data_IF_581764984866
#
_entry.id   IF_581764984866
#
_cell.length_a   1.000
_cell.length_b   1.000
_cell.length_c   1.000
_cell.angle_alpha   90.00
_cell.angle_beta   90.00
_cell.angle_gamma   90.00
#
_symmetry.space_group_name_H-M   'P 1'
#
loop_
_entity.id
_entity.type
_entity.pdbx_description
1 polymer ?
#
# COMPACT_ATOMS: atom_id res chain seq x y z
N UNK A 1 -49.30 -33.31 32.72
CA UNK A 1 -48.19 -33.29 31.67
C UNK A 1 -47.44 -31.48 31.02
N UNK A 2 -47.31 -31.75 32.21
CA UNK A 2 -46.44 -30.18 32.15
C UNK A 2 -45.38 -29.80 31.83
N UNK A 3 -44.90 -29.54 30.74
CA UNK A 3 -43.75 -29.50 30.10
C UNK A 3 -43.10 -28.01 30.28
N UNK A 4 -42.55 -27.64 31.81
CA UNK A 4 -41.93 -26.66 32.16
C UNK A 4 -40.83 -26.12 31.90
N UNK A 5 -40.55 -25.78 30.96
CA UNK A 5 -39.05 -25.70 30.36
C UNK A 5 -38.71 -24.63 31.22
N UNK A 6 -38.01 -24.37 32.27
CA UNK A 6 -37.45 -23.50 33.03
C UNK A 6 -35.96 -23.29 32.43
N UNK A 7 -35.79 -22.63 31.93
CA UNK A 7 -34.87 -21.86 31.23
C UNK A 7 -33.28 -21.96 32.06
N UNK A 8 -32.88 -23.10 31.98
CA UNK A 8 -31.58 -23.00 32.45
C UNK A 8 -30.42 -21.86 31.63
N UNK A 9 -30.56 -20.99 32.09
CA UNK A 9 -29.34 -19.97 31.14
C UNK A 9 -27.89 -19.96 31.42
N UNK A 10 -27.77 -20.74 30.39
CA UNK A 10 -26.13 -21.24 30.75
C UNK A 10 -25.18 -20.11 31.12
N UNK A 11 -23.80 -20.39 31.60
CA UNK A 11 -23.50 -19.16 31.79
C UNK A 11 -23.01 -18.10 30.19
N UNK A 12 -22.41 -19.24 29.55
CA UNK A 12 -22.30 -18.64 27.89
C UNK A 12 -23.76 -18.02 27.58
N UNK A 13 -24.50 -18.36 27.71
CA UNK A 13 -25.90 -17.03 27.19
C UNK A 13 -25.92 -16.12 27.85
N UNK A 14 -25.49 -16.28 29.51
CA UNK A 14 -24.74 -14.30 30.18
C UNK A 14 -24.05 -13.56 29.58
N UNK A 15 -22.99 -14.39 29.46
CA UNK A 15 -21.64 -13.38 29.05
C UNK A 15 -22.25 -12.50 27.39
N UNK A 16 -23.26 -13.65 26.24
CA UNK A 16 -23.09 -13.12 25.51
C UNK A 16 -24.13 -12.35 25.40
N UNK A 17 -25.12 -12.59 26.00
CA UNK A 17 -26.35 -11.44 26.15
C UNK A 17 -25.31 -9.40 27.26
N UNK A 18 -24.39 -9.83 28.13
CA UNK A 18 -23.33 -8.88 28.41
C UNK A 18 -22.81 -8.82 27.28
N UNK A 19 -22.22 -9.42 26.49
CA UNK A 19 -20.93 -8.74 25.25
C UNK A 19 -21.85 -8.01 24.02
N UNK A 20 -23.61 -8.45 24.03
CA UNK A 20 -24.12 -7.45 23.06
C UNK A 20 -24.74 -6.52 23.58
N UNK A 21 -24.79 -6.06 25.00
CA UNK A 21 -25.19 -4.60 25.43
C UNK A 21 -23.86 -4.12 25.32
N UNK A 22 -22.98 -4.22 25.69
CA UNK A 22 -21.68 -3.42 25.12
C UNK A 22 -21.32 -3.10 23.16
N UNK A 23 -22.68 -3.39 22.59
CA UNK A 23 -22.13 -3.47 21.48
C UNK A 23 -22.65 -2.16 21.03
N UNK A 24 -21.98 -0.91 21.47
CA UNK A 24 -22.26 0.42 20.73
C UNK A 24 -22.97 0.86 19.49
N UNK A 25 -22.11 0.31 18.24
CA UNK A 25 -22.19 0.46 16.89
C UNK A 25 -22.36 -0.99 15.92
N UNK A 26 -23.42 -0.92 15.24
CA UNK A 26 -24.17 -2.01 14.11
C UNK A 26 -23.35 -1.25 12.99
N UNK A 27 -22.94 -1.72 11.89
CA UNK A 27 -22.38 -1.44 10.77
C UNK A 27 -24.06 -1.41 9.73
N UNK A 28 -23.98 -0.79 8.63
CA UNK A 28 -25.14 -0.01 8.01
C UNK A 28 -24.88 -0.91 6.15
N UNK A 29 -24.07 -1.42 6.08
CA UNK A 29 -23.55 -2.12 4.96
C UNK A 29 -24.71 -3.53 4.58
N UNK A 30 -25.98 -3.85 5.32
CA UNK A 30 -26.65 -4.97 4.58
C UNK A 30 -25.88 -5.87 4.76
N UNK A 31 -26.10 -6.89 3.93
CA UNK A 31 -25.15 -8.49 4.06
C UNK A 31 -24.05 -8.11 3.25
N UNK A 32 -23.44 -6.82 2.78
CA UNK A 32 -22.10 -7.08 2.55
C UNK A 32 -20.48 -6.63 3.72
N UNK A 33 -19.80 -8.03 3.38
CA UNK A 33 -19.04 -7.80 4.50
C UNK A 33 -17.95 -6.78 4.22
N UNK A 34 -17.00 -6.27 5.03
CA UNK A 34 -16.40 -5.21 5.13
C UNK A 34 -15.37 -5.56 4.15
N UNK A 35 -14.53 -6.68 3.74
CA UNK A 35 -13.53 -6.86 2.63
C UNK A 35 -13.77 -6.71 1.48
N UNK A 36 -15.82 -6.78 0.94
CA UNK A 36 -16.12 -6.61 -0.03
C UNK A 36 -16.51 -5.40 -0.21
N UNK A 37 -16.64 -4.29 0.87
CA UNK A 37 -16.99 -2.89 0.82
C UNK A 37 -15.32 -2.36 0.58
N UNK A 38 -14.68 -3.08 0.90
CA UNK A 38 -12.93 -2.44 0.87
C UNK A 38 -13.01 -2.55 -0.81
N UNK A 39 -12.88 -3.76 -1.34
CA UNK A 39 -13.15 -4.45 -2.57
C UNK A 39 -13.35 -3.65 -3.98
N UNK A 40 -15.46 -2.79 -3.50
CA UNK A 40 -15.69 -1.66 -4.38
C UNK A 40 -15.16 -0.56 -4.10
N UNK A 41 -14.73 -0.13 -2.62
CA UNK A 41 -13.68 1.20 -2.53
C UNK A 41 -12.67 1.17 -3.52
N UNK A 42 -11.66 0.05 -3.52
CA UNK A 42 -10.81 -0.06 -4.49
C UNK A 42 -10.93 0.82 -5.92
N UNK A 43 -12.30 -0.40 -6.19
CA UNK A 43 -12.50 -0.30 -7.72
C UNK A 43 -12.57 1.14 -8.46
N UNK A 44 -13.57 1.90 -7.44
CA UNK A 44 -13.78 3.20 -7.70
C UNK A 44 -12.41 4.16 -7.02
N UNK A 45 -11.26 4.06 -6.65
CA UNK A 45 -10.42 4.76 -6.77
C UNK A 45 -9.50 5.07 -7.74
N UNK A 46 -9.12 5.97 -8.44
CA UNK A 46 -8.31 6.30 -9.93
C UNK A 46 -7.51 5.59 -9.54
N UNK A 47 -6.60 5.68 -8.33
CA UNK A 47 -5.29 4.69 -8.58
C UNK A 47 -5.41 3.06 -7.65
N UNK A 48 -7.10 2.28 -7.95
CA UNK A 48 -6.96 1.20 -7.52
C UNK A 48 -5.79 1.22 -5.91
N UNK A 49 -5.25 2.26 -5.29
CA UNK A 49 -5.63 2.31 -3.79
C UNK A 49 -5.85 1.25 -2.56
N UNK A 50 -5.84 0.01 -1.91
CA UNK A 50 -6.22 -0.54 -0.64
C UNK A 50 -7.19 0.52 0.33
N UNK A 51 -8.62 0.46 0.52
CA UNK A 51 -8.62 1.80 1.52
C UNK A 51 -7.96 1.26 2.83
N UNK A 52 -7.98 2.39 3.05
CA UNK A 52 -7.62 1.93 5.43
C UNK A 52 -8.97 1.27 6.17
N UNK A 53 -8.27 0.67 7.24
CA UNK A 53 -9.71 0.32 8.11
C UNK A 53 -10.80 1.33 8.62
N UNK A 54 -10.11 2.49 8.66
CA UNK A 54 -10.89 3.95 9.20
C UNK A 54 -11.86 4.09 7.77
N UNK A 55 -11.44 4.30 6.82
CA UNK A 55 -12.18 4.42 5.81
C UNK A 55 -13.44 3.49 5.42
N UNK A 56 -12.80 2.31 5.85
CA UNK A 56 -13.58 1.25 5.57
C UNK A 56 -15.14 1.44 6.80
N UNK A 57 -14.36 1.76 7.60
CA UNK A 57 -15.41 1.96 9.07
C UNK A 57 -16.62 3.20 8.80
N UNK A 58 -15.90 4.24 8.23
CA UNK A 58 -16.97 5.09 8.46
C UNK A 58 -17.72 4.96 6.56
N UNK A 59 -17.35 4.58 5.72
CA UNK A 59 -18.50 4.02 4.59
C UNK A 59 -19.51 2.88 4.82
N UNK A 60 -18.94 2.10 6.06
CA UNK A 60 -19.96 0.85 6.28
C UNK A 60 -21.12 1.23 7.87
N UNK A 61 -20.42 2.31 8.94
CA UNK A 61 -21.20 3.04 9.58
C UNK A 61 -21.77 4.26 9.39
N UNK A 62 -22.67 4.24 8.30
CA UNK A 62 -23.07 5.14 7.83
C UNK A 62 -24.46 5.11 7.25
N UNK A 63 -25.52 5.63 7.60
CA UNK A 63 -26.88 5.24 7.10
C UNK A 63 -27.42 6.22 5.53
N UNK A 64 -28.40 5.32 5.53
CA UNK A 64 -28.30 5.97 3.77
C UNK A 64 -28.94 7.68 3.94
N UNK A 65 -29.29 8.26 5.06
CA UNK A 65 -29.60 9.39 4.79
C UNK A 65 -28.15 10.37 4.87
N UNK A 66 -26.98 9.75 5.29
CA UNK A 66 -26.12 10.19 5.35
C UNK A 66 -25.16 10.82 6.44
N UNK A 67 -26.41 10.47 7.50
CA UNK A 67 -25.40 10.76 9.25
C UNK A 67 -24.75 9.20 10.07
N UNK A 68 -23.73 9.52 10.16
CA UNK A 68 -23.25 8.56 10.90
C UNK A 68 -24.23 7.57 11.64
N UNK A 69 -23.58 6.22 12.50
CA UNK A 69 -23.81 5.48 13.61
C UNK A 69 -23.66 6.08 14.88
N UNK A 70 -22.71 6.29 14.77
CA UNK A 70 -21.91 7.32 16.01
C UNK A 70 -21.18 8.38 15.56
N UNK A 71 -21.39 9.71 15.98
CA UNK A 71 -20.94 11.00 14.95
C UNK A 71 -19.81 11.38 15.53
N UNK A 72 -19.57 11.15 16.86
CA UNK A 72 -18.45 11.28 17.75
C UNK A 72 -17.28 10.41 17.33
N UNK A 73 -17.09 9.21 17.29
CA UNK A 73 -16.38 8.13 16.64
C UNK A 73 -16.10 8.59 15.30
N UNK A 74 -16.65 8.44 14.85
CA UNK A 74 -16.60 9.23 13.06
C UNK A 74 -15.85 10.43 13.08
N UNK A 75 -16.19 11.59 13.88
CA UNK A 75 -15.32 12.78 14.02
C UNK A 75 -14.00 12.66 14.33
N UNK A 76 -13.56 11.78 15.63
CA UNK A 76 -12.53 11.55 15.94
C UNK A 76 -11.78 10.71 14.74
N UNK A 77 -12.27 9.67 14.09
CA UNK A 77 -11.51 9.12 12.90
C UNK A 77 -11.18 9.85 11.56
N UNK A 78 -11.91 10.46 11.19
CA UNK A 78 -11.79 11.63 10.50
C UNK A 78 -10.20 12.69 11.06
N UNK A 79 -10.43 12.91 11.98
CA UNK A 79 -9.32 14.07 11.98
C UNK A 79 -7.98 12.74 12.75
N UNK A 80 -8.17 11.86 12.81
CA UNK A 80 -7.40 11.08 12.96
C UNK A 80 -6.51 10.71 11.58
N UNK A 81 -7.28 10.85 10.26
CA UNK A 81 -7.06 10.14 8.86
C UNK A 81 -6.28 11.65 8.68
N UNK A 82 -6.73 13.05 9.22
CA UNK A 82 -6.10 14.07 8.38
C UNK A 82 -4.98 13.97 9.39
N UNK A 83 -4.63 13.97 10.56
CA UNK A 83 -3.29 14.03 11.08
C UNK A 83 -2.44 13.10 10.70
N UNK A 84 -2.99 11.87 10.33
CA UNK A 84 -1.71 10.59 9.87
C UNK A 84 -1.27 11.05 8.77
N UNK A 85 -2.11 11.36 7.54
CA UNK A 85 -1.42 12.15 6.23
C UNK A 85 -0.44 12.89 6.18
N UNK A 86 -1.02 14.23 7.40
CA UNK A 86 0.10 15.13 7.20
C UNK A 86 1.34 14.70 7.68
N UNK A 87 1.62 13.27 8.72
CA UNK A 87 2.63 13.20 9.22
C UNK A 87 3.36 11.71 8.64
N UNK A 88 2.64 11.33 7.39
CA UNK A 88 3.33 10.28 6.16
C UNK A 88 4.62 10.58 5.65
N UNK A 89 5.92 10.84 6.73
CA UNK A 89 7.26 10.14 5.75
C UNK A 89 7.53 8.85 6.86
N UNK A 90 6.32 7.91 6.20
CA UNK A 90 6.94 6.66 6.73
C UNK A 90 7.88 5.82 5.84
N UNK A 91 9.12 6.18 6.66
CA UNK A 91 9.95 5.12 6.67
C UNK A 91 9.83 3.98 7.89
N UNK A 92 9.22 2.97 7.10
CA UNK A 92 9.43 1.71 8.08
C UNK A 92 8.29 1.18 8.95
N UNK A 93 6.77 1.97 9.18
CA UNK A 93 6.15 1.72 10.11
C UNK A 93 5.38 0.18 9.15
N UNK A 94 4.89 -0.37 10.23
CA UNK A 94 3.99 -1.75 9.74
C UNK A 94 2.66 -1.01 9.36
N UNK A 95 1.93 -1.78 7.94
CA UNK A 95 1.05 -1.18 7.64
C UNK A 95 -0.24 -1.10 8.77
N UNK A 96 -0.42 -1.42 9.94
CA UNK A 96 -1.43 -1.92 11.05
C UNK A 96 -0.91 -1.05 12.12
N UNK A 97 0.51 -0.57 12.36
CA UNK A 97 0.40 0.28 13.80
C UNK A 97 0.33 1.31 13.55
N UNK A 98 -0.60 2.17 14.50
CA UNK A 98 -0.70 3.24 14.36
C UNK A 98 -1.36 3.79 13.13
N UNK A 99 -2.39 3.47 13.14
CA UNK A 99 -3.74 3.71 11.83
C UNK A 99 -4.37 4.16 12.80
N UNK A 100 -5.07 5.42 12.21
CA UNK A 100 -6.23 5.66 12.96
C UNK A 100 -7.60 5.51 13.32
N UNK A 101 -7.81 4.18 13.00
CA UNK A 101 -8.54 3.24 13.44
C UNK A 101 -8.11 2.86 14.48
N UNK A 102 -6.72 1.77 14.84
CA UNK A 102 -6.05 1.47 16.43
C UNK A 102 -6.20 2.45 17.07
N UNK A 103 -6.19 3.96 16.77
CA UNK A 103 -5.98 4.74 17.50
C UNK A 103 -7.16 5.31 18.00
N UNK A 104 -8.25 5.17 17.79
CA UNK A 104 -9.92 5.58 18.16
C UNK A 104 -10.74 4.85 19.34
N UNK A 105 -10.46 3.66 18.23
CA UNK A 105 -10.86 2.19 18.47
C UNK A 105 -10.56 1.33 19.49
N UNK A 106 -8.81 1.11 19.35
CA UNK A 106 -7.92 0.37 20.16
C UNK A 106 -7.35 -0.53 19.28
N UNK A 107 -6.17 -1.02 19.61
CA UNK A 107 -5.67 -1.72 18.55
C UNK A 107 -6.24 -3.73 18.88
N UNK A 108 -6.20 -4.00 17.37
CA UNK A 108 -6.68 -5.30 16.70
C UNK A 108 -5.85 -6.41 18.33
N UNK A 109 -7.02 -6.90 18.62
CA UNK A 109 -6.87 -8.37 19.52
C UNK A 109 -6.40 -9.46 18.54
N UNK A 110 -5.60 -10.49 19.08
CA UNK A 110 -5.42 -11.61 18.87
C UNK A 110 -5.21 -12.22 17.65
N UNK A 111 -4.52 -11.31 16.65
CA UNK A 111 -4.28 -11.83 15.47
C UNK A 111 -5.20 -11.46 14.53
N UNK A 112 -6.83 -10.89 14.69
CA UNK A 112 -7.77 -10.48 13.74
C UNK A 112 -7.58 -9.57 13.33
N UNK A 113 -7.04 -9.09 11.99
CA UNK A 113 -7.07 -7.68 11.39
C UNK A 113 -8.71 -6.95 11.42
N UNK A 114 -9.10 -6.13 11.76
CA UNK A 114 -10.28 -5.77 11.94
C UNK A 114 -10.71 -4.78 10.13
N UNK A 115 -12.06 -4.93 9.51
CA UNK A 115 -11.99 -4.26 8.32
C UNK A 115 -11.41 -5.51 7.31
N UNK A 116 -10.92 -6.03 7.17
CA UNK A 116 -9.95 -6.74 6.34
C UNK A 116 -10.67 -8.56 6.07
N UNK A 117 -11.39 -8.40 7.16
CA UNK A 117 -12.28 -10.33 7.34
C UNK A 117 -11.76 -11.46 7.74
N UNK A 118 -11.38 -12.77 6.84
CA UNK A 118 -10.80 -13.76 7.46
C UNK A 118 -9.69 -13.99 6.35
N UNK A 119 -8.62 -13.01 6.81
CA UNK A 119 -7.30 -12.68 6.15
C UNK A 119 -6.63 -13.70 7.32
N UNK A 120 -5.53 -13.52 6.88
CA UNK A 120 -4.04 -14.05 8.10
C UNK A 120 -3.67 -13.51 8.94
N UNK A 121 -3.51 -13.73 9.94
CA UNK A 121 -3.50 -13.08 11.37
C UNK A 121 -1.98 -12.51 11.28
N UNK A 122 -2.05 -11.26 11.66
CA UNK A 122 -0.14 -10.77 11.64
C UNK A 122 0.65 -11.58 12.47
N UNK A 123 -0.02 -12.49 13.29
CA UNK A 123 0.54 -13.89 14.00
C UNK A 123 0.74 -14.64 13.63
N UNK A 124 -0.03 -15.43 12.21
CA UNK A 124 0.43 -16.34 11.38
C UNK A 124 1.27 -15.54 10.41
N UNK A 125 1.21 -14.68 9.66
CA UNK A 125 2.32 -14.09 8.96
C UNK A 125 3.63 -14.13 9.98
N UNK A 126 3.60 -13.68 11.30
CA UNK A 126 5.07 -13.25 11.86
C UNK A 126 5.62 -14.30 12.66
N UNK A 127 4.63 -16.02 12.43
CA UNK A 127 5.06 -17.14 12.43
C UNK A 127 6.73 -17.55 11.71
N UNK A 128 7.76 -17.67 12.60
CA UNK A 128 8.84 -18.21 11.78
C UNK A 128 8.19 -19.66 11.64
N UNK A 129 7.97 -20.27 9.75
CA UNK A 129 8.41 -21.28 9.60
C UNK A 129 8.95 -22.41 10.61
N UNK A 130 7.63 -22.72 11.38
CA UNK A 130 7.82 -24.03 12.29
C UNK A 130 5.93 -24.45 12.16
N UNK A 131 5.58 -24.31 11.13
CA UNK A 131 4.44 -25.55 11.08
C UNK A 131 4.36 -25.86 9.69
N UNK A 132 5.38 -27.06 9.15
CA UNK A 132 5.26 -27.96 8.12
C UNK A 132 3.81 -28.63 7.67
N UNK A 133 3.02 -27.82 7.39
CA UNK A 133 1.41 -28.12 7.19
C UNK A 133 0.58 -27.69 5.95
N UNK A 134 1.57 -27.09 5.00
CA UNK A 134 0.42 -26.78 3.83
C UNK A 134 2.01 -26.88 3.11
N UNK A 135 2.62 -28.40 2.41
CA UNK A 135 2.81 -28.91 1.58
C UNK A 135 2.58 -28.34 0.34
N UNK A 136 2.13 -27.19 -0.28
CA UNK A 136 1.53 -27.54 -1.65
C UNK A 136 1.95 -26.00 -2.12
N UNK A 137 2.11 -24.82 -1.10
CA UNK A 137 2.30 -23.61 -2.45
C UNK A 137 3.57 -22.91 -1.74
N UNK A 138 4.29 -23.24 -2.91
CA UNK A 138 5.84 -22.39 -2.63
C UNK A 138 5.23 -21.39 -3.48
N UNK A 139 5.10 -20.43 -3.07
CA UNK A 139 4.38 -18.87 -3.49
C UNK A 139 5.37 -17.79 -3.61
N UNK A 140 6.03 -17.85 -2.25
CA UNK A 140 7.45 -16.69 -1.52
C UNK A 140 8.78 -16.97 -2.16
N UNK A 141 9.08 -18.34 -3.03
CA UNK A 141 10.12 -18.37 -3.48
C UNK A 141 10.40 -18.24 -4.60
N UNK A 142 9.09 -18.32 -5.28
CA UNK A 142 9.19 -17.91 -6.54
C UNK A 142 9.28 -16.72 -7.19
N UNK A 143 8.51 -15.50 -6.35
CA UNK A 143 8.74 -13.96 -6.54
C UNK A 143 9.86 -13.66 -5.76
N UNK A 144 10.20 -13.52 -5.12
CA UNK A 144 12.04 -13.60 -4.64
C UNK A 144 12.69 -13.65 -5.97
N UNK A 145 12.47 -15.08 -6.10
CA UNK A 145 13.61 -15.20 -7.20
C UNK A 145 13.04 -14.56 -8.68
N UNK A 146 12.06 -14.43 -9.10
CA UNK A 146 11.77 -13.76 -10.09
C UNK A 146 11.90 -12.25 -9.68
N UNK A 147 11.79 -11.15 -8.84
CA UNK A 147 12.57 -9.87 -8.51
C UNK A 147 13.91 -10.28 -8.76
N UNK A 148 15.03 -11.10 -8.16
CA UNK A 148 16.28 -11.14 -8.41
C UNK A 148 16.81 -11.20 -9.79
N UNK A 149 15.81 -12.15 -10.62
CA UNK A 149 16.33 -12.64 -11.68
C UNK A 149 16.27 -11.12 -12.45
N UNK A 150 15.08 -10.53 -12.31
CA UNK A 150 14.56 -8.54 -12.86
C UNK A 150 15.94 -7.76 -12.48
N UNK A 151 16.77 -7.99 -11.64
CA UNK A 151 17.58 -7.18 -10.82
C UNK A 151 18.90 -7.20 -11.34
N UNK A 152 19.33 -8.83 -11.63
CA UNK A 152 20.31 -9.07 -12.41
C UNK A 152 20.03 -8.65 -13.62
N UNK A 153 19.40 -9.26 -14.44
CA UNK A 153 19.05 -8.69 -16.00
C UNK A 153 19.06 -7.24 -15.83
N UNK A 154 18.35 -6.12 -15.44
CA UNK A 154 18.67 -4.98 -15.30
C UNK A 154 19.96 -4.34 -15.37
N UNK A 155 21.00 -5.16 -14.27
CA UNK A 155 22.11 -5.05 -13.98
C UNK A 155 23.13 -4.93 -15.01
N UNK A 156 23.09 -6.07 -15.80
CA UNK A 156 23.37 -6.57 -17.19
C UNK A 156 23.35 -6.01 -18.11
N UNK A 157 22.25 -5.01 -18.57
CA UNK A 157 21.73 -3.73 -19.19
C UNK A 157 22.86 -2.57 -19.21
N UNK A 158 22.28 -2.50 -18.10
CA UNK A 158 23.44 -1.18 -17.48
C UNK A 158 24.56 -1.25 -17.81
N UNK A 159 25.36 -2.23 -17.52
CA UNK A 159 26.62 -2.47 -17.74
C UNK A 159 27.36 -2.50 -19.09
N UNK A 160 26.09 -2.94 -19.87
CA UNK A 160 26.46 -3.08 -21.33
C UNK A 160 25.98 -1.58 -22.16
N UNK A 161 24.88 -0.96 -21.43
CA UNK A 161 25.08 0.43 -21.84
C UNK A 161 26.55 1.14 -21.35
N UNK A 162 26.63 1.28 -20.52
CA UNK A 162 27.41 1.44 -19.97
C UNK A 162 29.07 1.77 -20.42
N UNK A 163 29.22 0.08 -20.96
CA UNK A 163 30.05 0.05 -21.97
C UNK A 163 30.09 0.88 -23.45
N UNK A 164 28.91 0.59 -24.37
CA UNK A 164 28.80 1.05 -24.89
C UNK A 164 29.18 2.68 -25.27
N UNK A 165 28.83 3.22 -24.35
CA UNK A 165 28.84 5.14 -23.94
C UNK A 165 30.35 5.44 -24.04
N UNK A 166 31.60 4.02 -23.06
CA UNK A 166 32.72 3.90 -23.31
C UNK A 166 33.36 4.10 -24.68
N UNK A 167 32.87 3.29 -25.16
CA UNK A 167 33.30 2.75 -26.85
C UNK A 167 33.18 4.09 -27.51
N UNK A 168 31.55 5.01 -27.24
CA UNK A 168 31.66 5.63 -28.08
C UNK A 168 32.54 7.06 -27.92
N UNK A 169 32.76 7.45 -26.72
CA UNK A 169 33.54 8.31 -25.85
C UNK A 169 35.04 8.18 -26.29
N UNK A 170 35.81 7.12 -26.86
CA UNK A 170 36.78 6.52 -27.05
C UNK A 170 36.57 6.65 -28.92
N UNK A 171 35.67 6.47 -29.49
CA UNK A 171 35.74 6.90 -31.02
C UNK A 171 35.96 8.07 -30.98
N UNK A 172 35.19 8.98 -30.00
CA UNK A 172 34.50 10.50 -30.56
C UNK A 172 36.66 10.90 -30.02
N UNK A 173 37.39 10.72 -29.08
CA UNK A 173 38.36 11.17 -28.90
C UNK A 173 39.46 10.52 -30.15
N UNK A 174 38.93 9.69 -30.80
CA UNK A 174 40.18 9.06 -31.82
C UNK A 174 39.88 10.21 -32.88
N UNK A 175 38.20 10.50 -33.55
CA UNK A 175 38.05 10.73 -34.42
C UNK A 175 38.40 12.26 -34.47
N UNK A 176 38.08 12.88 -33.07
CA UNK A 176 38.86 14.70 -32.82
C UNK A 176 40.32 14.67 -32.83
N UNK A 177 40.99 13.46 -32.34
CA UNK A 177 42.41 13.48 -33.06
C UNK A 177 42.84 13.81 -34.52
N UNK A 178 42.11 12.56 -35.04
CA UNK A 178 42.56 12.45 -36.60
C UNK A 178 42.03 13.86 -37.14
N UNK A 179 40.85 14.57 -36.73
CA UNK A 179 40.58 15.70 -37.06
C UNK A 179 41.50 16.79 -36.96
N UNK A 180 42.15 16.53 -35.47
CA UNK A 180 43.21 17.96 -35.64
C UNK A 180 44.29 17.61 -36.02
N UNK A 181 45.18 16.32 -36.60
CA UNK A 181 45.88 16.56 -37.72
C UNK A 181 45.65 16.57 -38.93
N UNK A 182 44.20 17.01 -39.46
CA UNK A 182 44.05 17.21 -41.09
C UNK A 182 43.64 19.13 -41.03
N UNK A 183 44.04 19.63 -40.18
CA UNK A 183 43.91 21.28 -40.32
C UNK A 183 44.84 21.57 -39.85
N UNK A 184 45.63 21.63 -41.45
CA UNK A 184 46.41 22.83 -41.68
C UNK A 184 45.77 23.11 -43.65
N UNK A 185 44.24 23.32 -42.85
CA UNK A 185 44.00 24.42 -44.62
C UNK A 185 42.62 24.63 -44.36
N UNK A 186 42.07 25.65 -43.50
CA UNK A 186 41.15 26.63 -43.98
C UNK A 186 39.84 26.45 -44.63
N UNK A 187 38.78 26.73 -43.66
CA UNK A 187 37.17 26.46 -43.52
C UNK A 187 36.50 25.72 -43.53
N UNK A 188 36.15 25.64 -42.07
CA UNK A 188 34.49 25.30 -41.87
C UNK A 188 34.12 25.60 -40.78
N UNK A 189 33.89 26.95 -40.10
CA UNK A 189 33.25 27.23 -39.07
C UNK A 189 31.59 27.60 -39.75
N UNK A 190 31.13 27.31 -38.39
CA UNK A 190 29.34 27.27 -38.62
C UNK A 190 29.32 26.01 -38.76
N UNK A 191 28.43 25.18 -37.96
CA UNK A 191 26.94 25.28 -37.48
C UNK A 191 27.00 24.16 -35.99
N UNK A 192 27.27 24.40 -35.09
CA UNK A 192 25.95 23.68 -33.82
C UNK A 192 26.00 24.33 -32.72
N UNK A 193 25.76 25.62 -32.54
CA UNK A 193 24.86 26.33 -31.44
C UNK A 193 23.50 27.11 -31.62
N UNK A 194 22.75 25.55 -31.34
CA UNK A 194 21.15 26.02 -31.86
C UNK A 194 20.26 24.72 -31.49
N UNK A 195 21.05 23.36 -30.57
CA UNK A 195 19.93 22.54 -30.44
C UNK A 195 20.22 21.25 -29.53
N UNK A 196 21.26 21.68 -28.86
CA UNK A 196 21.06 20.68 -27.12
C UNK A 196 21.07 21.84 -26.49
N UNK A 197 19.68 22.58 -25.96
CA UNK A 197 19.12 22.48 -24.25
C UNK A 197 18.92 21.43 -23.63
N UNK A 198 19.68 20.69 -22.66
CA UNK A 198 18.89 19.52 -21.97
C UNK A 198 17.73 20.04 -21.68
N UNK A 199 16.54 19.62 -21.82
CA UNK A 199 15.21 19.25 -21.36
C UNK A 199 15.28 18.69 -20.45
N UNK A 200 15.67 19.19 -18.54
CA UNK A 200 15.99 18.55 -17.90
C UNK A 200 14.42 18.87 -17.18
N UNK A 201 13.23 18.72 -17.67
CA UNK A 201 11.87 18.98 -17.06
C UNK A 201 11.71 18.27 -15.24
N UNK A 202 12.48 19.33 -14.78
CA UNK A 202 12.63 18.84 -13.31
C UNK A 202 10.90 18.99 -12.82
N UNK A 203 10.57 17.75 -12.65
CA UNK A 203 9.24 17.43 -11.79
C UNK A 203 9.75 18.21 -10.27
N UNK A 204 9.22 19.11 -9.94
CA UNK A 204 9.01 19.80 -8.61
C UNK A 204 8.26 18.86 -8.06
N UNK A 205 8.42 17.83 -6.85
CA UNK A 205 7.03 17.73 -6.17
C UNK A 205 6.64 18.89 -5.29
N UNK A 206 6.04 20.06 -5.42
CA UNK A 206 5.25 21.00 -5.07
C UNK A 206 5.03 21.98 -5.77
N UNK A 207 3.54 21.67 -6.27
CA UNK A 207 2.51 22.84 -6.56
C UNK A 207 1.05 21.97 -7.19
N UNK A 208 0.02 23.16 -6.72
CA UNK A 208 -1.05 23.12 -6.79
C UNK A 208 -2.19 22.07 -6.06
N UNK A 209 -2.46 22.84 -5.04
CA UNK A 209 -4.16 23.14 -5.59
C UNK A 209 -5.18 22.80 -6.21
#
# INVERSE_FOLDING_TARGET
MDFSCKLLETETAKKNKKSRTLQETTHTAGTKSFARVAAEMKQKHLERKEPTCSEVYLKTHKYKNGDFVNDKLAADLQSKIIENQESSNSHGRVAWEGDAYSDVIGKDKYGYMRGVGLGPSPSELLKPMIASRFDGIQITTLDETISERNMRQMKEEIEKLQQQLRNQNETIVELKNKMQDLEPNGQFRQVIDSSITPNIQSHDPRSLD
#
